data_IF_210840661132
#
_entry.id   IF_210840661132
#
_cell.length_a   1.000
_cell.length_b   1.000
_cell.length_c   1.000
_cell.angle_alpha   90.00
_cell.angle_beta   90.00
_cell.angle_gamma   90.00
#
_symmetry.space_group_name_H-M   'P 1'
#
loop_
_entity.id
_entity.type
_entity.pdbx_description
1 polymer ?
#
# COMPACT_ATOMS: atom_id res chain seq x y z
N UNK A 1 11.90 7.41 15.68
CA UNK A 1 11.24 7.48 17.15
C UNK A 1 11.86 7.57 18.42
N UNK A 2 12.87 6.79 18.13
CA UNK A 2 13.38 6.58 19.36
C UNK A 2 14.12 8.01 20.04
N UNK A 3 14.46 8.75 19.48
CA UNK A 3 14.83 10.04 19.64
C UNK A 3 13.82 10.67 20.22
N UNK A 4 12.38 10.86 19.45
CA UNK A 4 11.62 11.54 19.72
C UNK A 4 10.67 11.32 20.46
N UNK A 5 10.46 9.97 21.31
CA UNK A 5 9.73 9.46 22.65
C UNK A 5 10.74 10.14 24.02
N UNK A 6 12.12 10.25 23.76
CA UNK A 6 13.51 10.94 25.05
C UNK A 6 12.45 12.22 24.89
N UNK A 7 11.87 13.23 24.01
CA UNK A 7 12.02 14.11 24.45
C UNK A 7 10.46 14.66 24.40
N UNK A 8 9.33 13.92 23.97
CA UNK A 8 8.25 14.23 24.36
C UNK A 8 7.57 13.19 25.51
N UNK A 9 6.19 13.68 26.21
CA UNK A 9 5.69 13.00 27.19
C UNK A 9 4.84 11.52 26.24
N UNK A 10 4.24 12.42 24.71
CA UNK A 10 4.02 11.42 23.67
C UNK A 10 4.57 10.81 23.29
N UNK A 11 4.03 9.39 22.84
CA UNK A 11 4.34 8.38 22.56
C UNK A 11 4.10 8.82 21.09
N UNK A 12 5.66 8.82 19.68
CA UNK A 12 5.46 9.63 19.15
C UNK A 12 4.71 8.26 18.01
N UNK A 13 3.64 8.48 16.82
CA UNK A 13 3.37 6.99 15.76
C UNK A 13 4.19 7.09 14.31
N UNK A 14 4.73 6.86 14.01
CA UNK A 14 5.22 6.92 12.47
C UNK A 14 4.20 5.77 11.44
N UNK A 15 3.67 6.05 10.43
CA UNK A 15 3.43 5.43 9.40
C UNK A 15 4.16 5.91 8.49
N UNK A 16 4.98 4.91 7.45
CA UNK A 16 5.79 4.96 6.62
C UNK A 16 5.08 4.91 5.46
N UNK A 17 4.11 5.68 4.22
CA UNK A 17 3.60 5.79 2.64
C UNK A 17 4.09 4.87 1.96
N UNK A 18 3.85 4.20 0.93
CA UNK A 18 3.85 3.73 0.12
C UNK A 18 5.51 3.47 -0.44
N UNK A 19 5.09 2.21 0.58
CA UNK A 19 6.72 1.04 1.06
C UNK A 19 6.47 0.55 -0.45
N UNK A 20 8.07 0.65 -1.24
CA UNK A 20 8.35 0.27 -2.58
C UNK A 20 9.92 -0.74 -2.61
N UNK A 21 10.37 -0.67 -1.11
CA UNK A 21 11.47 -1.53 -1.23
C UNK A 21 11.36 -2.82 -0.19
N UNK A 22 12.49 -3.89 -0.83
CA UNK A 22 13.12 -5.16 0.40
C UNK A 22 13.63 -4.65 1.62
N UNK A 23 14.55 -3.23 1.43
CA UNK A 23 15.22 -2.81 2.30
C UNK A 23 14.69 -2.21 3.09
N UNK A 24 13.23 -1.76 2.72
CA UNK A 24 12.70 -0.78 3.72
C UNK A 24 11.46 -1.59 4.53
N UNK A 25 11.30 -2.48 4.01
CA UNK A 25 10.54 -3.70 4.47
C UNK A 25 11.18 -4.22 5.40
N UNK A 26 12.25 -4.59 5.60
CA UNK A 26 13.26 -5.31 6.53
C UNK A 26 13.42 -4.04 7.92
N UNK A 27 14.03 -2.74 7.56
CA UNK A 27 13.66 -1.79 8.60
C UNK A 27 12.54 -1.62 9.47
N UNK A 28 11.48 -1.73 8.46
CA UNK A 28 9.86 -1.73 9.15
C UNK A 28 9.78 -3.19 10.55
N UNK A 29 10.48 -4.32 9.69
CA UNK A 29 9.64 -5.55 10.79
C UNK A 29 10.62 -5.48 11.36
N UNK A 30 12.08 -5.02 11.59
CA UNK A 30 12.92 -4.48 12.49
C UNK A 30 12.52 -3.62 13.58
N UNK A 31 11.38 -2.69 13.08
CA UNK A 31 11.37 -1.68 14.13
C UNK A 31 10.00 -2.12 15.09
N UNK A 32 9.43 -2.94 14.37
CA UNK A 32 8.44 -3.71 14.83
C UNK A 32 8.77 -4.86 16.06
N UNK A 33 9.41 -5.49 15.43
CA UNK A 33 10.62 -6.34 16.56
C UNK A 33 10.86 -5.61 18.08
N UNK A 34 11.57 -4.54 17.31
CA UNK A 34 11.78 -3.22 18.71
C UNK A 34 10.68 -3.06 19.10
N UNK A 35 9.33 -3.01 19.33
CA UNK A 35 8.11 -2.50 19.46
C UNK A 35 8.34 -1.05 19.89
N UNK A 36 8.47 -0.68 18.17
CA UNK A 36 8.47 0.97 18.06
C UNK A 36 7.15 1.18 17.77
N UNK A 37 6.39 2.07 17.80
CA UNK A 37 5.00 2.17 16.87
C UNK A 37 5.42 2.51 15.83
N UNK A 38 5.61 1.93 14.85
CA UNK A 38 5.33 2.06 13.62
C UNK A 38 4.88 1.28 12.55
N UNK A 39 3.91 1.69 11.59
CA UNK A 39 3.19 1.27 10.42
C UNK A 39 3.83 1.29 9.21
N UNK A 40 3.42 0.70 8.08
CA UNK A 40 3.51 1.16 6.74
C UNK A 40 2.37 0.80 5.75
N UNK A 41 2.55 0.91 4.81
CA UNK A 41 1.51 0.09 3.87
C UNK A 41 2.02 0.24 2.21
N UNK A 42 1.41 -0.30 1.43
CA UNK A 42 1.91 -0.36 -0.10
C UNK A 42 0.94 0.21 -0.98
N UNK A 43 0.98 -0.07 -2.35
CA UNK A 43 -0.15 0.58 -3.22
C UNK A 43 0.01 -0.31 -4.05
N UNK A 44 -1.00 -0.35 -4.85
CA UNK A 44 -1.24 -1.46 -5.57
C UNK A 44 -0.73 -1.50 -6.76
N UNK A 45 -0.02 -0.41 -7.10
CA UNK A 45 0.90 -0.33 -8.39
C UNK A 45 2.60 -0.60 -8.25
N UNK A 46 2.84 -0.41 -6.66
CA UNK A 46 3.75 -1.19 -6.22
C UNK A 46 3.65 -3.21 -5.98
N UNK A 47 2.46 -3.26 -5.65
CA UNK A 47 2.03 -4.90 -5.89
C UNK A 47 2.09 -5.60 -6.87
N UNK A 48 1.75 -4.59 -8.09
CA UNK A 48 1.54 -5.60 -9.25
C UNK A 48 2.47 -5.15 -10.57
N UNK A 49 3.32 -4.33 -10.38
CA UNK A 49 4.32 -3.71 -11.63
C UNK A 49 5.60 -3.49 -10.89
N UNK A 50 6.68 -3.82 -12.08
CA UNK A 50 7.67 -3.33 -11.80
C UNK A 50 8.17 -2.34 -12.73
N UNK A 51 9.66 -2.56 -12.42
CA UNK A 51 10.52 -1.45 -13.40
C UNK A 51 10.31 -1.52 -14.65
N UNK A 52 10.41 -2.58 -14.79
CA UNK A 52 9.95 -3.01 -16.61
C UNK A 52 8.90 -2.71 -17.14
N UNK A 53 8.26 -1.80 -16.38
CA UNK A 53 6.62 -1.21 -17.09
C UNK A 53 7.39 0.03 -17.70
N UNK A 54 8.58 0.98 -17.49
CA UNK A 54 9.39 2.08 -17.27
C UNK A 54 10.22 1.54 -18.53
N UNK A 55 10.88 0.17 -19.35
CA UNK A 55 12.01 0.24 -20.34
C UNK A 55 11.66 0.89 -21.82
N UNK A 56 10.38 0.69 -22.02
CA UNK A 56 9.57 1.80 -23.15
C UNK A 56 9.36 3.02 -22.89
N UNK A 57 10.38 3.59 -21.62
CA UNK A 57 10.08 5.18 -21.44
C UNK A 57 8.91 5.39 -21.59
N UNK A 58 7.94 4.61 -21.19
CA UNK A 58 6.14 4.96 -21.03
C UNK A 58 6.23 5.93 -19.98
N UNK A 59 5.45 7.32 -19.35
CA UNK A 59 5.58 8.01 -18.05
C UNK A 59 4.29 7.75 -17.89
N UNK A 60 3.36 6.62 -18.42
CA UNK A 60 2.54 6.50 -17.41
C UNK A 60 2.41 5.55 -16.25
N UNK A 61 3.68 5.22 -16.59
CA UNK A 61 4.08 4.61 -15.31
C UNK A 61 4.70 5.05 -14.37
N UNK A 62 5.64 6.29 -14.57
CA UNK A 62 6.29 7.03 -13.96
C UNK A 62 5.30 7.40 -12.06
N UNK A 63 5.66 7.35 -11.49
CA UNK A 63 5.04 7.70 -10.07
C UNK A 63 6.67 7.67 -9.16
N UNK A 64 6.09 7.97 -7.57
CA UNK A 64 7.12 8.67 -6.66
C UNK A 64 6.66 7.69 -5.41
N UNK A 65 7.24 6.82 -4.78
CA UNK A 65 8.81 6.30 -5.22
C UNK A 65 8.59 5.58 -6.42
N UNK A 66 9.34 5.10 -7.29
CA UNK A 66 9.40 4.30 -8.47
C UNK A 66 9.44 2.94 -7.80
N UNK A 67 8.43 2.21 -9.56
CA UNK A 67 8.63 1.29 -9.46
C UNK A 67 10.19 0.49 -9.39
N UNK A 68 9.62 -0.78 -8.40
CA UNK A 68 11.22 -1.59 -8.50
C UNK A 68 11.39 -2.71 -9.34
N UNK A 69 12.17 -3.82 -8.99
CA UNK A 69 12.66 -4.79 -9.49
C UNK A 69 11.96 -5.65 -8.60
N UNK A 70 11.98 -7.27 -9.28
CA UNK A 70 11.19 -8.18 -8.88
C UNK A 70 10.90 -8.66 -7.35
N UNK A 71 12.12 -8.95 -7.16
CA UNK A 71 12.70 -9.34 -5.42
C UNK A 71 11.92 -8.29 -4.30
N UNK A 72 12.03 -7.18 -4.76
CA UNK A 72 11.74 -5.78 -4.07
C UNK A 72 9.87 -6.07 -4.00
N UNK A 73 9.32 -6.11 -5.33
CA UNK A 73 7.65 -6.72 -5.24
C UNK A 73 7.47 -7.91 -4.21
N UNK A 74 8.31 -9.02 -4.51
CA UNK A 74 7.61 -10.24 -3.71
C UNK A 74 7.91 -9.65 -2.46
N UNK A 75 8.62 -9.09 -2.20
CA UNK A 75 8.97 -8.67 -0.62
C UNK A 75 8.16 -8.09 0.36
N UNK A 76 7.50 -7.50 -0.60
CA UNK A 76 6.21 -6.72 -0.35
C UNK A 76 4.96 -7.48 -0.37
N UNK A 77 4.88 -8.47 -0.99
CA UNK A 77 3.60 -9.27 -1.16
C UNK A 77 3.74 -9.96 0.10
N UNK A 78 4.92 -10.37 0.86
CA UNK A 78 5.34 -11.27 1.57
C UNK A 78 5.12 -10.52 2.84
N UNK A 79 5.51 -9.25 3.19
CA UNK A 79 5.36 -8.28 3.62
C UNK A 79 3.44 -8.05 4.50
N UNK A 80 2.74 -8.19 3.04
CA UNK A 80 1.30 -8.36 3.31
C UNK A 80 0.77 -9.27 3.92
N UNK A 81 1.51 -10.74 3.68
CA UNK A 81 0.77 -11.94 4.35
C UNK A 81 1.29 -12.11 6.09
N UNK A 82 2.66 -11.83 6.12
CA UNK A 82 3.23 -11.47 7.68
C UNK A 82 2.71 -10.48 8.34
N UNK A 83 1.88 -9.64 8.44
CA UNK A 83 1.74 -8.70 8.89
C UNK A 83 2.85 -7.46 9.12
N UNK A 84 3.80 -7.60 8.53
CA UNK A 84 4.60 -6.21 8.33
C UNK A 84 4.01 -4.91 8.07
N UNK A 85 3.67 -5.09 6.46
CA UNK A 85 2.47 -4.08 6.10
C UNK A 85 1.53 -3.97 6.29
N UNK A 86 0.45 -2.75 6.90
CA UNK A 86 -0.71 -2.74 8.10
C UNK A 86 -1.79 -2.96 7.06
N UNK A 87 -1.60 -2.20 5.63
CA UNK A 87 -2.51 -1.72 5.27
C UNK A 87 -2.16 -1.58 4.00
N UNK A 88 -3.30 -1.40 2.80
CA UNK A 88 -3.03 -0.77 1.48
C UNK A 88 -3.15 0.34 0.86
N UNK A 89 -2.53 1.50 0.52
CA UNK A 89 -3.14 2.25 0.21
C UNK A 89 -3.34 2.94 -1.54
N UNK A 90 -3.64 3.47 -1.63
CA UNK A 90 -4.05 3.58 -3.00
C UNK A 90 -3.22 5.00 -4.25
N UNK A 91 -2.87 5.60 -3.23
CA UNK A 91 -1.98 6.49 -3.83
C UNK A 91 -2.38 7.28 -4.68
N UNK A 92 -3.66 7.85 -5.10
CA UNK A 92 -4.63 7.86 -6.22
C UNK A 92 -4.41 9.41 -6.51
N UNK A 93 -3.03 9.27 -7.80
CA UNK A 93 -2.65 10.48 -8.37
C UNK A 93 -3.10 10.96 -9.92
N UNK A 94 -4.31 10.75 -10.27
CA UNK A 94 -4.98 10.98 -11.87
C UNK A 94 -4.56 12.51 -12.33
N UNK A 95 -4.03 12.30 -13.17
CA UNK A 95 -3.24 13.26 -14.41
C UNK A 95 -4.19 13.41 -15.76
N UNK A 96 -4.10 14.34 -16.20
CA UNK A 96 -4.45 14.30 -17.66
C UNK A 96 -3.88 13.65 -18.80
N UNK A 97 -4.82 12.26 -19.81
CA UNK A 97 -3.39 12.40 -20.48
C UNK A 97 -2.58 13.25 -21.42
N UNK A 98 -2.87 14.64 -21.64
CA UNK A 98 -2.11 15.40 -22.31
C UNK A 98 -0.77 15.67 -21.16
N UNK A 99 -1.13 15.78 -20.22
CA UNK A 99 -0.14 15.61 -18.94
C UNK A 99 0.95 14.55 -19.08
N UNK A 100 0.66 13.43 -19.24
CA UNK A 100 1.02 12.13 -18.92
C UNK A 100 1.71 11.72 -20.47
N UNK A 101 1.17 12.62 -21.57
CA UNK A 101 2.04 12.26 -22.95
C UNK A 101 3.50 13.11 -23.05
N UNK A 102 3.72 13.73 -22.30
CA UNK A 102 5.39 14.53 -22.42
C UNK A 102 6.24 13.52 -21.93
N UNK A 103 7.46 13.58 -22.45
CA UNK A 103 8.41 13.10 -22.30
C UNK A 103 8.77 12.54 -20.51
N UNK A 104 9.62 11.68 -20.54
CA UNK A 104 9.60 11.10 -19.19
C UNK A 104 9.85 12.63 -17.88
N UNK A 105 10.88 13.01 -18.35
CA UNK A 105 11.49 13.82 -17.38
C UNK A 105 10.22 15.20 -17.31
N UNK A 106 9.46 15.31 -17.83
CA UNK A 106 7.96 16.47 -17.81
C UNK A 106 7.21 16.12 -17.19
N UNK A 107 6.71 14.57 -17.62
CA UNK A 107 5.56 13.83 -17.14
C UNK A 107 5.30 14.17 -15.80
N UNK A 108 4.23 14.45 -15.31
CA UNK A 108 3.90 14.15 -13.75
C UNK A 108 4.19 13.06 -13.12
N UNK A 109 4.57 13.03 -12.36
CA UNK A 109 4.39 11.62 -10.59
C UNK A 109 2.76 11.14 -10.78
N UNK A 110 2.43 10.02 -10.89
CA UNK A 110 1.11 9.74 -10.15
C UNK A 110 0.53 8.78 -11.41
N UNK A 111 -0.52 7.76 -10.44
CA UNK A 111 -1.00 6.89 -11.61
C UNK A 111 -2.64 6.76 -11.28
N UNK A 112 -3.97 6.92 -11.82
CA UNK A 112 -5.23 6.47 -11.32
C UNK A 112 -5.39 4.93 -10.56
N UNK A 113 -5.48 5.03 -9.74
CA UNK A 113 -5.61 3.82 -8.67
C UNK A 113 -6.86 3.61 -7.87
N UNK A 114 -7.50 4.45 -7.47
CA UNK A 114 -9.07 4.21 -6.74
C UNK A 114 -9.67 3.28 -7.01
N UNK A 115 -10.18 3.70 -8.23
CA UNK A 115 -11.11 2.89 -8.96
C UNK A 115 -10.89 0.98 -9.18
N UNK A 116 -9.66 0.84 -9.43
CA UNK A 116 -9.10 -0.07 -9.70
C UNK A 116 -8.78 -1.13 -8.57
N UNK A 117 -8.24 -0.38 -7.43
CA UNK A 117 -7.64 -0.69 -6.82
C UNK A 117 -8.06 -2.08 -6.23
N UNK A 118 -8.90 -2.58 -5.40
CA UNK A 118 -9.20 -3.97 -5.08
C UNK A 118 -9.84 -4.66 -6.09
N UNK A 119 -10.40 -4.50 -7.11
CA UNK A 119 -10.72 -5.55 -8.13
C UNK A 119 -9.44 -5.67 -8.96
N UNK A 120 -8.17 -5.21 -9.02
CA UNK A 120 -6.78 -5.39 -9.74
C UNK A 120 -6.08 -6.23 -8.74
N UNK A 121 -6.16 -6.02 -7.25
CA UNK A 121 -5.77 -6.89 -6.52
C UNK A 121 -6.36 -8.37 -6.09
N UNK A 122 -7.92 -8.12 -5.80
CA UNK A 122 -8.49 -9.24 -6.03
C UNK A 122 -7.78 -10.60 -7.26
N UNK A 123 -8.23 -9.82 -8.09
CA UNK A 123 -7.33 -10.33 -9.55
C UNK A 123 -6.50 -11.05 -9.17
N UNK A 124 -5.10 -10.06 -9.65
CA UNK A 124 -3.77 -10.62 -9.22
C UNK A 124 -3.23 -10.94 -8.48
N UNK A 125 -3.74 -10.50 -7.18
CA UNK A 125 -3.44 -11.74 -5.49
C UNK A 125 -4.26 -12.53 -5.19
N UNK A 126 -5.18 -12.50 -5.61
CA UNK A 126 -6.16 -13.54 -5.23
C UNK A 126 -6.43 -14.91 -5.72
N UNK A 127 -6.72 -14.07 -7.01
CA UNK A 127 -7.07 -15.62 -8.27
C UNK A 127 -6.49 -16.07 -8.48
N UNK A 128 -5.39 -15.30 -9.01
CA UNK A 128 -3.98 -15.76 -9.81
C UNK A 128 -2.56 -16.55 -9.29
N UNK A 129 -2.70 -15.93 -7.61
CA UNK A 129 -1.58 -16.26 -6.49
C UNK A 129 -2.33 -16.87 -5.49
N UNK A 130 -3.06 -16.84 -4.90
CA UNK A 130 -4.05 -17.80 -3.82
C UNK A 130 -4.20 -16.85 -2.79
N UNK A 131 -3.83 -15.43 -3.21
CA UNK A 131 -3.34 -14.79 -1.39
C UNK A 131 -4.70 -14.97 -0.60
N UNK A 132 -4.96 -15.09 0.80
CA UNK A 132 -6.19 -15.26 1.59
C UNK A 132 -6.78 -13.89 1.10
N UNK A 133 -8.17 -13.94 0.98
CA UNK A 133 -9.10 -13.01 0.64
C UNK A 133 -9.68 -12.10 1.90
N UNK A 134 -9.67 -13.15 3.10
CA UNK A 134 -10.18 -12.31 4.26
C UNK A 134 -8.61 -11.50 4.50
N UNK A 135 -7.80 -11.97 4.44
CA UNK A 135 -6.39 -11.14 4.54
C UNK A 135 -6.24 -9.80 3.48
N UNK A 136 -6.78 -10.19 2.43
CA UNK A 136 -6.86 -8.59 1.41
C UNK A 136 -7.84 -7.91 1.73
N UNK A 137 -9.07 -8.01 2.16
CA UNK A 137 -10.07 -7.69 2.52
C UNK A 137 -9.55 -6.55 4.29
N UNK A 138 -9.04 -7.18 4.84
CA UNK A 138 -8.37 -6.29 6.22
C UNK A 138 -7.35 -5.55 5.85
N UNK A 139 -6.46 -5.71 4.69
CA UNK A 139 -6.02 -4.53 4.01
C UNK A 139 -6.46 -3.41 4.08
N UNK A 140 -7.63 -3.55 3.51
CA UNK A 140 -8.32 -1.94 3.27
C UNK A 140 -9.31 -2.00 3.93
N UNK A 141 -9.57 -2.51 5.30
CA UNK A 141 -10.81 -1.81 6.02
C UNK A 141 -9.87 -1.85 7.33
N UNK A 142 -9.86 -2.84 8.07
CA UNK A 142 -9.42 -3.01 9.49
C UNK A 142 -7.52 -2.86 9.60
N UNK A 143 -7.29 -2.70 8.63
CA UNK A 143 -5.95 -2.24 8.64
C UNK A 143 -5.35 -0.71 8.65
N UNK A 144 -6.11 -0.50 7.59
CA UNK A 144 -5.80 1.18 7.70
C UNK A 144 -6.79 1.76 8.82
N UNK A 145 -8.17 1.03 9.28
CA UNK A 145 -8.56 1.92 11.01
C UNK A 145 -7.84 1.68 11.94
N UNK A 146 -6.99 0.63 12.04
CA UNK A 146 -5.65 0.56 12.87
C UNK A 146 -4.68 1.48 13.15
N UNK A 147 -4.40 1.55 11.99
CA UNK A 147 -3.44 2.73 11.21
C UNK A 147 -3.61 4.14 12.04
N UNK A 148 -4.80 4.52 11.52
CA UNK A 148 -5.43 5.97 12.00
C UNK A 148 -6.02 5.91 13.23
N UNK A 149 -6.14 5.09 14.29
CA UNK A 149 -6.39 4.52 15.69
C UNK A 149 -7.78 5.18 15.72
N UNK A 150 -8.59 4.57 14.38
CA UNK A 150 -10.54 4.27 14.61
C UNK A 150 -10.85 2.88 15.12
N UNK A 151 -11.91 2.62 15.63
CA UNK A 151 -12.79 1.75 16.18
C UNK A 151 -13.21 0.39 14.76
N UNK A 152 -13.06 -0.93 14.95
CA UNK A 152 -12.88 -1.49 13.76
C UNK A 152 -14.38 -1.48 14.07
N UNK A 153 -14.48 -1.99 12.71
CA UNK A 153 -16.17 -2.36 11.98
C UNK A 153 -16.26 -3.71 12.45
N UNK A 154 -17.71 -4.07 12.50
CA UNK A 154 -18.30 -5.07 12.99
C UNK A 154 -19.42 -5.22 12.40
N UNK A 155 -19.94 -6.42 11.27
CA UNK A 155 -21.09 -7.10 10.79
C UNK A 155 -21.80 -7.59 11.72
N UNK A 156 -22.82 -6.83 12.62
CA UNK A 156 -23.35 -7.36 13.30
C UNK A 156 -24.84 -6.53 13.74
N UNK A 157 -26.03 -7.41 14.27
CA UNK A 157 -27.40 -6.73 14.25
C UNK A 157 -27.29 -5.42 15.12
N UNK A 158 -27.70 -4.28 14.61
CA UNK A 158 -27.70 -3.03 15.15
C UNK A 158 -26.53 -1.89 14.94
N UNK A 159 -25.70 -2.34 14.35
CA UNK A 159 -24.57 -2.03 13.84
C UNK A 159 -24.53 -0.82 12.36
N UNK A 160 -23.95 0.05 12.51
CA UNK A 160 -23.95 0.90 11.52
C UNK A 160 -23.89 0.47 10.10
N UNK A 161 -23.92 0.14 9.48
CA UNK A 161 -24.56 0.17 7.66
C UNK A 161 -23.31 0.30 6.90
N UNK A 162 -21.80 0.37 6.78
CA UNK A 162 -20.97 0.82 6.05
C UNK A 162 -20.32 -0.48 5.02
N UNK A 163 -21.39 -0.81 3.91
CA UNK A 163 -21.58 -2.24 3.16
C UNK A 163 -20.65 -1.72 1.48
N UNK A 164 -19.96 -2.50 1.16
CA UNK A 164 -19.26 -3.26 -0.08
C UNK A 164 -19.98 -4.26 -0.54
N UNK A 165 -20.72 -4.39 -1.76
CA UNK A 165 -21.27 -5.35 -2.43
C UNK A 165 -20.27 -5.81 -3.72
N UNK A 166 -19.72 -6.79 -3.24
CA UNK A 166 -18.63 -7.49 -4.56
C UNK A 166 -19.38 -8.26 -5.41
N UNK A 167 -19.40 -8.39 -7.00
CA UNK A 167 -19.89 -9.47 -7.77
C UNK A 167 -18.40 -9.72 -8.62
N UNK A 168 -17.56 -11.12 -7.82
CA UNK A 168 -16.58 -11.90 -8.26
C UNK A 168 -16.80 -12.19 -9.46
#
# INVERSE_FOLDING_TARGET
>A
LRYASRRSPATPRLHVQHLSTKRGLELIREAKRAGLPVTAEATPHHLTLTEEALRAFNPLFKVAPPLRGEEDREALLEGLLDGTLDAIATDHAPHTLAEKEKDLLRAPFGIPSLEVAFPLLYTELHLKRGFPLPRLVELFTDGPRRVLGLPPLHLEEGAEASLVLLSP
#
